data_IF_772513519193
#
_entry.id   IF_772513519193
#
_cell.length_a   1.000
_cell.length_b   1.000
_cell.length_c   1.000
_cell.angle_alpha   90.00
_cell.angle_beta   90.00
_cell.angle_gamma   90.00
#
_symmetry.space_group_name_H-M   'P 1'
#
loop_
_entity.id
_entity.type
_entity.pdbx_description
1 polymer ?
#
# COMPACT_ATOMS: atom_id res chain seq x y z
N UNK A 1 -48.72 -2.90 -25.20
CA UNK A 1 -47.73 -1.79 -24.90
C UNK A 1 -47.71 -2.09 -23.42
N UNK A 2 -46.74 -2.00 -22.21
CA UNK A 2 -46.38 -1.11 -20.98
C UNK A 2 -47.64 -1.85 -20.03
N UNK A 3 -47.14 -2.81 -18.79
CA UNK A 3 -46.84 -2.62 -17.77
C UNK A 3 -47.46 -2.28 -16.60
N UNK A 4 -47.81 -2.40 -15.44
CA UNK A 4 -47.15 -3.23 -14.40
C UNK A 4 -47.58 -2.97 -12.96
N UNK A 5 -47.73 -3.60 -12.22
CA UNK A 5 -47.53 -3.35 -10.32
C UNK A 5 -48.84 -3.02 -9.43
N UNK A 6 -49.14 -3.73 -8.64
CA UNK A 6 -48.75 -4.07 -7.07
C UNK A 6 -48.62 -5.32 -6.94
N UNK A 7 -48.51 -5.98 -5.92
CA UNK A 7 -48.91 -6.93 -5.39
C UNK A 7 -47.84 -6.69 -3.83
N UNK A 8 -47.95 -7.50 -2.47
CA UNK A 8 -47.13 -7.25 -1.33
C UNK A 8 -46.57 -8.39 -0.96
N UNK A 9 -45.62 -8.63 -0.59
CA UNK A 9 -44.73 -9.47 0.69
C UNK A 9 -44.17 -8.82 1.61
N UNK A 10 -44.52 -9.64 2.39
CA UNK A 10 -43.61 -9.35 4.20
C UNK A 10 -42.36 -10.38 4.22
N UNK A 11 -41.67 -10.44 5.47
CA UNK A 11 -40.75 -10.96 5.93
C UNK A 11 -39.09 -9.90 5.66
N UNK A 12 -38.86 -9.32 6.90
CA UNK A 12 -38.35 -9.81 7.53
C UNK A 12 -36.68 -10.87 7.41
N UNK A 13 -36.07 -10.06 8.11
CA UNK A 13 -34.79 -10.62 8.72
C UNK A 13 -33.41 -10.02 8.61
N UNK A 14 -33.14 -9.57 10.31
CA UNK A 14 -31.72 -9.94 10.65
C UNK A 14 -30.51 -9.20 10.24
N UNK A 15 -30.31 -7.90 11.36
CA UNK A 15 -29.17 -7.87 11.64
C UNK A 15 -28.28 -8.88 11.05
N UNK A 16 -27.35 -8.11 9.65
CA UNK A 16 -26.06 -8.52 9.25
C UNK A 16 -25.77 -6.83 9.11
N UNK A 17 -24.82 -6.40 10.20
CA UNK A 17 -23.49 -5.82 10.31
C UNK A 17 -22.54 -5.81 8.79
N UNK A 18 -22.62 -4.96 8.35
CA UNK A 18 -20.72 -4.43 7.75
C UNK A 18 -20.62 -5.42 6.90
N UNK A 19 -21.10 -4.94 5.49
CA UNK A 19 -20.48 -5.30 4.33
C UNK A 19 -20.31 -4.25 3.25
N UNK A 20 -19.08 -3.34 3.66
CA UNK A 20 -18.66 -2.93 2.37
C UNK A 20 -17.34 -3.57 1.75
N UNK A 21 -17.75 -4.54 0.69
CA UNK A 21 -17.19 -5.14 -0.40
C UNK A 21 -18.41 -4.31 -1.81
N UNK A 22 -17.48 -3.67 -2.76
CA UNK A 22 -16.27 -4.70 -3.34
C UNK A 22 -15.19 -3.14 -4.47
N UNK A 23 -13.98 -2.80 -4.40
CA UNK A 23 -13.35 -3.63 -5.47
C UNK A 23 -12.24 -4.01 -5.12
N UNK A 24 -11.64 -5.52 -5.36
CA UNK A 24 -10.73 -5.67 -5.21
C UNK A 24 -9.91 -5.58 -6.55
N UNK A 25 -8.71 -4.57 -6.45
CA UNK A 25 -7.76 -4.67 -7.54
C UNK A 25 -6.28 -5.43 -6.76
N UNK A 26 -6.44 -6.98 -7.04
CA UNK A 26 -5.14 -7.44 -6.41
C UNK A 26 -4.11 -6.68 -6.39
N UNK A 27 -3.21 -6.71 -4.97
CA UNK A 27 -2.76 -7.89 -4.34
C UNK A 27 -2.85 -8.10 -2.79
N UNK A 28 -2.57 -9.33 -2.05
CA UNK A 28 -2.58 -9.22 -0.83
C UNK A 28 -2.90 -7.99 0.43
N UNK A 29 -3.95 -8.63 1.11
CA UNK A 29 -4.45 -8.03 2.59
C UNK A 29 -3.29 -8.87 3.32
N UNK A 30 -2.72 -7.90 4.46
CA UNK A 30 -3.51 -6.78 5.29
C UNK A 30 -2.06 -6.79 6.35
N UNK A 31 -1.63 -5.70 7.33
CA UNK A 31 -2.78 -5.03 7.80
C UNK A 31 -2.58 -3.56 8.29
N UNK A 32 -3.57 -2.87 8.72
CA UNK A 32 -3.25 -2.18 9.91
C UNK A 32 -2.29 -0.75 9.67
N UNK A 33 -3.10 0.58 9.23
CA UNK A 33 -2.55 1.50 10.27
C UNK A 33 -3.08 1.35 11.78
N UNK A 34 -2.02 1.50 12.92
CA UNK A 34 -0.88 2.80 12.88
C UNK A 34 -0.22 2.73 13.50
N UNK A 35 1.79 2.64 12.97
CA UNK A 35 2.85 2.96 13.99
C UNK A 35 3.75 3.76 13.43
N UNK A 36 4.05 4.66 13.78
CA UNK A 36 5.14 5.63 13.81
C UNK A 36 6.53 4.56 14.34
N UNK A 37 6.69 3.14 14.11
CA UNK A 37 7.14 2.77 13.76
C UNK A 37 7.96 2.22 12.53
N UNK A 38 9.08 3.25 12.13
CA UNK A 38 9.62 3.29 11.28
C UNK A 38 9.74 1.93 10.10
N UNK A 39 8.50 1.91 8.80
CA UNK A 39 8.49 0.67 8.44
C UNK A 39 9.97 0.51 7.17
N UNK A 40 10.03 -0.63 7.71
CA UNK A 40 11.36 -1.03 6.92
C UNK A 40 10.98 -2.15 5.76
N UNK A 41 11.56 -1.66 4.33
CA UNK A 41 11.53 -2.36 3.77
C UNK A 41 12.84 -2.89 2.68
N UNK A 42 12.85 -4.08 2.38
CA UNK A 42 14.00 -4.38 1.22
C UNK A 42 14.09 -4.12 -0.22
N UNK A 43 15.49 -3.42 -0.93
CA UNK A 43 15.36 -3.50 -2.21
C UNK A 43 15.24 -4.73 -2.69
N UNK A 44 14.79 -5.15 -3.78
CA UNK A 44 14.46 -6.50 -4.42
C UNK A 44 14.96 -5.79 -5.79
N UNK A 45 14.93 -4.79 -6.43
CA UNK A 45 16.15 -4.12 -7.34
C UNK A 45 16.90 -2.96 -7.21
N UNK A 46 17.88 -3.33 -7.89
CA UNK A 46 18.93 -2.09 -7.88
C UNK A 46 18.43 -0.72 -8.41
N UNK A 47 18.75 0.15 -7.77
CA UNK A 47 17.93 1.60 -7.78
C UNK A 47 19.15 2.57 -8.07
N UNK A 48 19.74 3.39 -9.25
CA UNK A 48 20.35 4.76 -8.68
C UNK A 48 19.45 5.81 -8.56
N UNK A 49 19.70 6.56 -7.91
CA UNK A 49 19.23 7.77 -7.49
C UNK A 49 19.35 8.91 -8.91
N UNK A 50 18.52 9.14 -9.22
CA UNK A 50 18.86 10.07 -10.28
C UNK A 50 18.99 12.01 -10.14
N UNK A 51 18.25 12.20 -9.03
CA UNK A 51 18.57 13.04 -7.95
C UNK A 51 19.59 13.34 -6.70
N UNK A 52 19.33 14.74 -6.19
CA UNK A 52 19.83 14.73 -5.09
C UNK A 52 19.11 14.45 -4.06
N UNK A 53 17.74 14.56 -4.22
CA UNK A 53 16.54 14.07 -3.19
C UNK A 53 16.44 12.89 -3.05
N UNK A 54 16.82 11.92 -4.01
CA UNK A 54 16.74 10.46 -3.81
C UNK A 54 17.96 9.66 -3.27
N UNK A 55 17.47 8.25 -3.36
CA UNK A 55 18.49 7.44 -2.63
C UNK A 55 18.74 6.02 -3.60
N UNK A 56 20.40 5.97 -3.68
CA UNK A 56 20.60 4.99 -4.40
C UNK A 56 20.60 3.65 -3.44
N UNK A 57 20.35 2.11 -4.29
CA UNK A 57 20.08 1.40 -3.24
C UNK A 57 20.52 -0.05 -4.43
N UNK A 58 21.12 -0.98 -3.85
CA UNK A 58 21.01 -2.59 -4.32
C UNK A 58 20.42 -3.34 -4.27
N UNK A 59 20.35 -4.30 -4.74
CA UNK A 59 19.20 -5.36 -4.61
C UNK A 59 19.34 -6.13 -2.95
N UNK A 60 19.04 -6.58 -2.34
CA UNK A 60 19.22 -6.71 -0.53
C UNK A 60 19.33 -5.80 -0.07
N UNK A 61 19.18 -3.96 -0.44
CA UNK A 61 19.74 -3.69 0.60
C UNK A 61 18.44 -3.10 1.46
N UNK A 62 18.25 -2.75 2.75
CA UNK A 62 17.16 -2.24 3.95
C UNK A 62 17.49 -0.76 3.58
N UNK A 63 16.24 -0.62 3.69
CA UNK A 63 15.92 0.86 3.78
C UNK A 63 14.68 0.76 5.20
N UNK A 64 15.01 1.60 5.71
CA UNK A 64 14.58 1.95 7.27
C UNK A 64 13.83 3.49 7.20
N UNK A 65 13.12 3.78 8.57
CA UNK A 65 12.08 4.53 8.59
C UNK A 65 11.54 5.14 7.56
N UNK A 66 10.64 4.21 7.10
CA UNK A 66 10.13 4.58 5.43
C UNK A 66 8.68 5.26 5.57
N UNK A 67 8.60 6.11 4.93
CA UNK A 67 7.40 6.79 4.80
C UNK A 67 6.95 6.85 3.76
N UNK A 68 5.38 6.28 3.07
CA UNK A 68 4.60 6.49 1.62
C UNK A 68 4.66 7.82 1.85
N UNK A 69 5.13 8.55 0.66
CA UNK A 69 4.59 9.81 -0.05
C UNK A 69 3.56 9.89 -0.60
N UNK A 70 2.88 9.12 -1.62
CA UNK A 70 2.38 9.05 -2.42
C UNK A 70 2.54 7.35 -3.18
N UNK A 71 1.21 6.93 -4.28
CA UNK A 71 1.14 5.41 -4.91
C UNK A 71 2.29 5.22 -5.04
N UNK A 72 3.34 6.03 -5.37
CA UNK A 72 4.55 5.03 -6.18
C UNK A 72 5.58 5.17 -5.67
N UNK A 73 5.37 6.56 -4.96
CA UNK A 73 6.88 6.73 -4.06
C UNK A 73 7.02 6.81 -2.31
N UNK A 74 8.04 6.20 -1.99
CA UNK A 74 8.05 6.43 -0.19
C UNK A 74 9.77 7.26 -0.09
N UNK A 75 9.42 7.73 0.89
CA UNK A 75 11.06 8.24 1.57
C UNK A 75 11.75 7.35 2.59
N UNK A 76 12.77 7.10 2.94
CA UNK A 76 13.30 6.08 3.37
C UNK A 76 14.97 6.47 2.93
N UNK A 77 15.62 5.63 4.32
CA UNK A 77 17.30 5.64 4.55
C UNK A 77 17.49 4.49 5.01
N UNK A 78 18.42 4.39 3.53
CA UNK A 78 19.02 3.28 2.98
C UNK A 78 20.09 3.13 4.12
N UNK A 79 20.00 1.65 4.76
CA UNK A 79 21.06 1.15 6.12
C UNK A 79 22.55 1.20 5.14
N UNK A 80 22.65 0.90 4.38
CA UNK A 80 23.87 0.71 3.78
C UNK A 80 24.93 1.89 3.38
N UNK A 81 24.10 2.52 2.68
CA UNK A 81 24.84 4.08 2.38
C UNK A 81 24.31 5.07 3.65
N UNK A 82 24.04 4.82 4.43
CA UNK A 82 22.94 5.58 5.65
C UNK A 82 22.44 7.15 4.86
N UNK A 83 22.11 6.92 3.44
CA UNK A 83 21.67 8.15 2.43
C UNK A 83 19.80 8.11 2.68
N UNK A 84 19.34 9.35 2.93
CA UNK A 84 17.79 9.79 3.23
C UNK A 84 17.13 10.51 1.89
N UNK A 85 16.36 9.91 1.04
CA UNK A 85 15.98 10.24 -0.12
C UNK A 85 14.82 9.51 0.15
N UNK A 86 13.90 10.32 -1.58
CA UNK A 86 13.20 9.59 -2.09
C UNK A 86 13.39 7.98 -3.03
N UNK A 87 12.59 7.19 -2.94
CA UNK A 87 12.84 5.66 -3.75
C UNK A 87 11.37 5.50 -4.10
N UNK A 88 11.12 4.38 -5.54
CA UNK A 88 10.41 4.07 -5.65
C UNK A 88 9.78 2.82 -5.06
N UNK A 89 8.48 3.16 -4.69
CA UNK A 89 7.78 1.89 -3.67
C UNK A 89 7.56 0.14 -4.52
N UNK A 90 7.75 0.19 -6.34
CA UNK A 90 8.17 -0.77 -6.64
C UNK A 90 9.16 -1.14 -6.88
N UNK A 91 10.31 -0.67 -6.73
CA UNK A 91 11.78 -1.32 -6.28
C UNK A 91 11.72 -1.90 -5.27
N UNK A 92 11.16 -1.88 -4.23
CA UNK A 92 10.87 -2.80 -2.37
C UNK A 92 10.27 -3.12 -2.29
N UNK A 93 10.23 -4.56 -1.16
CA UNK A 93 9.12 -4.87 -0.91
C UNK A 93 9.27 -5.10 0.85
N UNK A 94 7.75 -5.22 1.46
CA UNK A 94 7.92 -4.65 3.02
C UNK A 94 8.61 -5.76 3.83
N UNK A 95 9.47 -5.63 4.60
CA UNK A 95 10.41 -6.97 5.32
C UNK A 95 9.83 -7.51 6.59
#
# INVERSE_FOLDING_TARGET
MVAGYQQAKTVELQQRSSSVATQQTTVSSVPSHPSTTGRTVRAIYDYGAADSDEVSFKDGDVIVNVQAIDEGWMYGTVQRSGKTGMLPANYVEAV
#
